data_IF_445285778860
#
_entry.id   IF_445285778860
#
_cell.length_a   1.000
_cell.length_b   1.000
_cell.length_c   1.000
_cell.angle_alpha   90.00
_cell.angle_beta   90.00
_cell.angle_gamma   90.00
#
_symmetry.space_group_name_H-M   'P 1'
#
loop_
_entity.id
_entity.type
_entity.pdbx_description
1 polymer ?
#
# COMPACT_ATOMS: atom_id res chain seq x y z
N UNK A 1 3.98 7.63 -3.89
CA UNK A 1 3.39 8.48 -3.38
C UNK A 1 2.15 8.43 -4.03
N UNK A 2 0.93 8.61 -3.34
CA UNK A 2 -0.11 8.30 -3.72
C UNK A 2 -1.06 7.16 -4.42
N UNK A 3 -0.24 5.84 -3.79
CA UNK A 3 -0.31 4.37 -4.44
C UNK A 3 -1.62 3.65 -3.67
N UNK A 4 -2.07 4.27 -2.31
CA UNK A 4 -2.99 3.73 -1.63
C UNK A 4 -3.90 4.88 -1.29
N UNK A 5 -5.44 4.46 -1.23
CA UNK A 5 -6.07 5.36 -0.72
C UNK A 5 -6.32 6.22 0.57
N UNK A 6 -6.42 7.46 0.94
CA UNK A 6 -6.39 7.68 2.50
C UNK A 6 -7.44 7.31 3.34
N UNK A 7 -7.55 6.17 4.31
CA UNK A 7 -8.39 5.85 5.08
C UNK A 7 -9.16 6.63 5.47
N UNK A 8 -7.92 7.86 6.80
CA UNK A 8 -9.19 8.52 7.22
C UNK A 8 -9.88 9.60 6.50
N UNK A 9 -9.15 10.55 5.07
CA UNK A 9 -10.42 10.79 4.12
C UNK A 9 -11.08 10.09 3.47
N UNK A 10 -11.46 8.93 3.64
CA UNK A 10 -12.36 7.91 3.35
C UNK A 10 -13.34 7.84 4.00
N UNK A 11 -13.02 7.52 5.70
CA UNK A 11 -13.90 7.81 6.44
C UNK A 11 -14.58 8.94 7.30
N UNK A 12 -14.04 10.39 7.59
CA UNK A 12 -13.88 11.27 7.96
C UNK A 12 -14.23 12.23 6.83
N UNK A 13 -14.16 12.39 5.29
CA UNK A 13 -13.80 13.24 4.25
C UNK A 13 -13.32 14.58 4.50
N UNK A 14 -11.82 14.22 5.76
CA UNK A 14 -11.31 15.22 6.54
C UNK A 14 -9.67 14.58 6.82
N UNK A 15 -8.67 15.54 5.97
CA UNK A 15 -7.41 14.93 6.30
C UNK A 15 -7.00 16.07 6.39
N UNK A 16 -5.81 15.39 8.04
CA UNK A 16 -5.37 17.03 8.16
C UNK A 16 -3.88 17.45 7.44
N UNK A 17 -3.72 16.58 6.20
CA UNK A 17 -2.72 16.55 5.63
C UNK A 17 -2.71 17.51 4.22
N UNK A 18 -4.13 18.11 4.28
CA UNK A 18 -4.65 18.37 3.11
C UNK A 18 -3.90 17.83 1.69
N UNK A 19 -3.47 18.85 0.80
CA UNK A 19 -3.69 17.96 -0.63
C UNK A 19 -1.74 18.09 -0.28
N UNK A 20 -1.08 17.95 0.94
CA UNK A 20 0.14 17.09 0.88
C UNK A 20 0.22 15.81 1.85
N UNK A 21 -1.27 15.50 1.50
CA UNK A 21 -1.27 13.66 1.70
C UNK A 21 -0.60 12.92 0.88
N UNK A 22 0.03 11.88 1.48
CA UNK A 22 0.94 11.11 0.79
C UNK A 22 0.42 9.99 0.00
N UNK A 23 -1.58 9.75 0.38
CA UNK A 23 -2.24 8.94 0.63
C UNK A 23 -3.28 9.77 -0.35
N UNK A 24 -4.00 8.84 -1.43
CA UNK A 24 -4.91 9.08 -1.89
C UNK A 24 -6.30 9.34 -1.61
N UNK A 25 -6.80 10.62 -2.19
CA UNK A 25 -7.62 11.20 -1.33
C UNK A 25 -9.17 10.84 -2.32
N UNK A 26 -8.89 9.90 -3.26
CA UNK A 26 -10.08 9.10 -4.15
C UNK A 26 -9.60 8.72 -5.22
N UNK A 27 -9.95 8.13 -6.09
CA UNK A 27 -9.50 7.55 -7.71
C UNK A 27 -8.61 8.04 -8.15
N UNK A 28 -9.34 9.61 -8.50
CA UNK A 28 -8.73 10.24 -9.14
C UNK A 28 -7.24 10.98 -9.08
N UNK A 29 -6.98 10.39 -7.75
CA UNK A 29 -5.24 10.52 -7.02
C UNK A 29 -4.55 9.34 -6.75
N UNK A 30 -5.06 8.15 -6.90
CA UNK A 30 -5.15 7.17 -6.78
C UNK A 30 -3.97 6.76 -8.17
N UNK A 31 -2.72 6.36 -7.85
CA UNK A 31 -1.78 6.24 -8.64
C UNK A 31 -1.63 4.72 -8.44
N UNK A 32 -1.65 3.95 -9.68
CA UNK A 32 -1.29 2.96 -10.83
C UNK A 32 -0.14 2.50 -10.45
N UNK A 33 0.58 1.72 -9.56
CA UNK A 33 2.18 1.47 -9.84
C UNK A 33 2.21 0.18 -10.73
N UNK A 34 2.42 0.76 -12.25
CA UNK A 34 3.00 -0.93 -12.65
C UNK A 34 4.10 -1.31 -12.11
N UNK A 35 3.80 -2.14 -11.91
CA UNK A 35 5.16 -3.47 -11.13
C UNK A 35 4.95 -4.59 -11.95
N UNK A 36 6.48 -4.72 -12.26
CA UNK A 36 6.95 -6.07 -12.98
C UNK A 36 6.16 -7.08 -12.62
N UNK A 37 6.21 -7.88 -13.67
CA UNK A 37 6.09 -9.67 -13.83
C UNK A 37 6.20 -10.44 -13.05
N UNK A 38 7.65 -10.08 -12.00
CA UNK A 38 8.28 -11.20 -11.35
C UNK A 38 8.11 -10.19 -9.96
N UNK A 39 6.96 -9.41 -9.91
CA UNK A 39 6.48 -8.73 -8.53
C UNK A 39 5.50 -9.96 -7.51
N UNK A 40 6.10 -10.37 -6.56
CA UNK A 40 5.81 -11.04 -5.77
C UNK A 40 6.37 -12.64 -5.96
N UNK A 41 7.08 -13.05 -6.98
CA UNK A 41 7.86 -14.41 -7.10
C UNK A 41 8.26 -15.32 -6.48
N UNK A 42 9.19 -14.41 -5.60
CA UNK A 42 9.78 -15.23 -4.05
C UNK A 42 9.10 -14.98 -2.94
N UNK A 43 9.00 -16.28 -2.09
CA UNK A 43 8.31 -16.38 -1.06
C UNK A 43 9.07 -15.49 0.20
N UNK A 44 8.51 -14.73 0.67
CA UNK A 44 8.32 -14.10 2.09
C UNK A 44 8.64 -14.83 3.52
N UNK A 45 10.50 -14.84 3.64
CA UNK A 45 11.02 -15.55 4.63
C UNK A 45 11.01 -15.37 5.80
N UNK A 46 10.22 -14.25 6.15
CA UNK A 46 9.50 -13.98 7.59
C UNK A 46 8.09 -14.63 7.75
N UNK A 47 7.38 -14.48 6.42
CA UNK A 47 6.03 -14.85 6.15
C UNK A 47 5.97 -16.59 6.33
N UNK A 48 7.17 -17.01 5.67
CA UNK A 48 7.35 -18.48 5.66
C UNK A 48 7.52 -19.62 6.93
N UNK A 49 8.74 -17.97 7.98
CA UNK A 49 9.09 -19.00 8.56
C UNK A 49 8.34 -18.55 9.82
N UNK A 50 7.60 -17.57 10.40
CA UNK A 50 6.89 -16.92 11.76
C UNK A 50 5.29 -16.75 11.22
N UNK A 51 4.83 -17.16 9.92
CA UNK A 51 3.39 -16.89 9.69
C UNK A 51 3.07 -15.13 9.72
N UNK A 52 4.01 -14.33 10.22
CA UNK A 52 3.80 -12.98 10.56
C UNK A 52 5.12 -11.55 9.93
N UNK A 53 4.63 -10.82 8.93
CA UNK A 53 5.17 -9.96 7.99
C UNK A 53 5.07 -8.74 8.71
N UNK A 54 5.78 -8.04 8.84
CA UNK A 54 6.19 -6.45 9.66
C UNK A 54 5.49 -5.49 8.37
N UNK A 55 5.77 -6.26 7.08
CA UNK A 55 5.72 -5.14 6.15
C UNK A 55 4.24 -5.69 5.51
N UNK A 56 3.45 -6.67 6.13
CA UNK A 56 2.02 -7.06 5.52
C UNK A 56 1.52 -7.01 4.03
N UNK A 57 0.68 -5.77 3.22
CA UNK A 57 0.07 -5.98 2.17
C UNK A 57 1.37 -5.26 1.14
N UNK A 58 2.51 -4.35 2.11
CA UNK A 58 3.34 -3.67 1.44
C UNK A 58 4.61 -4.30 0.92
N UNK A 59 4.39 -5.52 1.64
CA UNK A 59 5.51 -6.75 1.44
C UNK A 59 6.30 -6.85 -0.19
N UNK A 60 6.71 -7.03 -0.71
CA UNK A 60 7.30 -7.56 -2.06
C UNK A 60 7.43 -8.84 -2.67
N UNK A 61 7.18 -9.43 -1.97
CA UNK A 61 7.57 -10.95 -1.41
C UNK A 61 6.06 -11.61 -1.59
N UNK A 62 6.06 -12.66 -1.55
CA UNK A 62 4.66 -13.89 -1.90
C UNK A 62 4.81 -14.12 -0.32
N UNK A 63 3.85 -13.80 0.24
CA UNK A 63 3.42 -14.32 1.79
C UNK A 63 2.50 -15.73 1.38
#
# INVERSE_FOLDING_TARGET
YKTELCLLYMKTNVCPYGSKCQFAHGDAELKTVERPSNWRSKPCANWTRYGLCRYGKRCCFKH
#
